data_IF_103824712532
#
_entry.id   IF_103824712532
#
_cell.length_a   1.000
_cell.length_b   1.000
_cell.length_c   1.000
_cell.angle_alpha   90.00
_cell.angle_beta   90.00
_cell.angle_gamma   90.00
#
_symmetry.space_group_name_H-M   'P 1'
#
loop_
_entity.id
_entity.type
_entity.pdbx_description
1 polymer ?
#
# COMPACT_ATOMS: atom_id res chain seq x y z
N UNK A 1 -4.37 23.78 26.48
CA UNK A 1 -4.80 23.41 25.34
C UNK A 1 -3.76 24.31 24.12
N UNK A 2 -3.19 25.65 24.86
CA UNK A 2 -2.73 26.22 23.70
C UNK A 2 -1.28 25.48 22.76
N UNK A 3 -0.92 24.92 24.19
CA UNK A 3 0.53 23.88 23.13
C UNK A 3 -0.08 22.83 22.07
N UNK A 4 -1.17 22.07 21.90
CA UNK A 4 -1.47 21.13 21.20
C UNK A 4 -1.46 21.67 19.99
N UNK A 5 -2.41 22.71 19.43
CA UNK A 5 -2.51 23.87 18.03
C UNK A 5 -1.30 24.03 17.50
N UNK A 6 -0.08 24.48 18.61
CA UNK A 6 1.03 25.18 18.24
C UNK A 6 1.93 23.69 17.42
N UNK A 7 2.35 22.50 18.49
CA UNK A 7 2.92 21.45 17.53
C UNK A 7 2.60 20.65 16.61
N UNK A 8 1.29 20.84 16.28
CA UNK A 8 0.62 20.20 15.18
C UNK A 8 1.32 21.55 13.80
N UNK A 9 0.74 22.80 14.31
CA UNK A 9 0.97 23.51 13.22
C UNK A 9 2.48 23.86 13.16
N UNK A 10 3.27 23.85 13.53
CA UNK A 10 5.23 23.92 13.27
C UNK A 10 5.36 22.74 12.66
N UNK A 11 4.87 21.19 12.33
CA UNK A 11 5.30 20.19 11.61
C UNK A 11 4.45 20.02 10.67
N UNK A 12 3.12 20.81 10.11
CA UNK A 12 2.84 20.81 9.15
C UNK A 12 3.89 22.14 8.60
N UNK A 13 4.29 23.35 9.17
CA UNK A 13 5.09 24.19 8.27
C UNK A 13 6.30 24.04 8.23
N UNK A 14 7.05 23.08 9.07
CA UNK A 14 8.04 22.38 8.86
C UNK A 14 8.19 21.42 7.50
N UNK A 15 7.28 20.11 7.44
CA UNK A 15 7.11 19.89 6.15
C UNK A 15 6.64 20.62 5.09
N UNK A 16 6.15 21.58 4.87
CA UNK A 16 6.02 22.42 3.90
C UNK A 16 6.48 23.12 3.25
N UNK A 17 7.35 23.72 4.05
CA UNK A 17 7.88 24.99 3.94
C UNK A 17 9.61 24.42 4.13
N UNK A 18 10.64 23.16 5.29
CA UNK A 18 11.75 22.92 4.83
C UNK A 18 11.62 21.78 4.34
N UNK A 19 10.76 20.77 4.28
CA UNK A 19 10.92 19.71 3.70
C UNK A 19 10.47 19.85 1.94
N UNK A 20 9.23 20.68 1.94
CA UNK A 20 8.84 20.85 0.66
C UNK A 20 7.69 19.74 0.21
N UNK A 21 7.17 19.33 1.18
CA UNK A 21 5.84 18.70 1.32
C UNK A 21 5.12 19.37 0.82
N UNK A 22 3.65 18.83 0.05
CA UNK A 22 3.07 19.51 -0.56
C UNK A 22 1.43 18.62 0.68
N UNK A 23 0.35 19.68 1.14
CA UNK A 23 -0.47 19.12 1.70
C UNK A 23 -0.87 17.79 2.19
N UNK A 24 -1.12 17.20 0.40
CA UNK A 24 -1.62 15.89 0.65
C UNK A 24 -0.64 15.08 1.34
N UNK A 25 0.98 15.27 1.24
CA UNK A 25 2.05 14.22 1.76
C UNK A 25 2.53 14.44 2.86
N UNK A 26 1.63 15.60 3.59
CA UNK A 26 1.46 15.76 5.10
C UNK A 26 1.43 14.37 5.72
N UNK A 27 2.43 13.60 6.47
CA UNK A 27 2.15 12.79 7.62
C UNK A 27 1.28 13.32 8.70
N UNK A 28 0.09 13.36 8.41
CA UNK A 28 -0.69 13.77 9.01
C UNK A 28 -1.06 13.24 10.56
N UNK A 29 -0.30 11.49 10.35
CA UNK A 29 -0.06 11.04 12.14
C UNK A 29 1.07 11.63 12.56
N UNK A 30 2.11 12.08 11.65
CA UNK A 30 3.32 12.78 12.41
C UNK A 30 2.43 14.66 12.98
N UNK A 31 2.10 15.20 11.90
CA UNK A 31 1.12 16.01 12.66
C UNK A 31 0.23 15.82 14.12
N UNK A 32 -0.57 14.64 14.07
CA UNK A 32 -1.57 14.55 14.84
C UNK A 32 -1.05 14.43 16.17
N UNK A 33 0.60 13.31 15.80
CA UNK A 33 1.41 13.03 17.11
C UNK A 33 2.28 14.44 17.85
N UNK A 34 2.73 14.95 16.71
CA UNK A 34 3.07 16.75 17.35
C UNK A 34 2.21 17.80 17.61
N UNK A 35 0.74 17.18 17.66
CA UNK A 35 0.09 18.04 18.44
C UNK A 35 0.10 17.06 19.86
N UNK A 36 -0.53 15.98 19.69
CA UNK A 36 -0.43 15.28 20.87
C UNK A 36 1.13 15.11 22.00
N UNK A 37 2.28 15.42 21.00
CA UNK A 37 3.27 15.62 21.55
C UNK A 37 3.70 17.22 22.47
N UNK A 38 3.06 18.66 21.86
CA UNK A 38 2.58 19.55 22.29
C UNK A 38 1.72 19.75 23.69
N UNK A 39 0.90 18.29 23.82
CA UNK A 39 0.18 18.62 25.01
C UNK A 39 0.76 17.50 26.30
N UNK A 40 1.54 16.60 25.37
CA UNK A 40 2.07 15.24 26.76
C UNK A 40 3.07 15.41 26.29
N UNK A 41 4.44 16.23 27.39
CA UNK A 41 5.82 16.56 26.82
C UNK A 41 6.68 14.93 26.55
N UNK A 42 6.99 15.19 25.62
CA UNK A 42 8.63 14.02 24.94
C UNK A 42 8.24 12.88 24.77
N UNK A 43 8.18 11.90 24.49
CA UNK A 43 9.84 10.96 23.43
C UNK A 43 8.15 10.11 22.75
N UNK A 44 8.77 9.48 21.57
CA UNK A 44 8.56 8.58 20.45
C UNK A 44 8.09 8.90 19.10
N UNK A 45 7.76 9.81 18.59
CA UNK A 45 7.03 9.86 17.13
C UNK A 45 7.78 9.96 16.13
N UNK A 46 9.13 9.76 16.51
CA UNK A 46 10.58 9.66 15.45
C UNK A 46 10.01 8.20 14.61
N UNK A 47 10.19 6.99 15.33
CA UNK A 47 10.31 5.87 15.20
C UNK A 47 9.19 5.05 14.50
N UNK A 48 8.17 5.60 15.17
CA UNK A 48 6.49 5.61 14.84
C UNK A 48 6.42 6.25 13.15
N UNK A 49 6.75 7.45 12.91
CA UNK A 49 6.64 7.83 12.01
C UNK A 49 7.84 7.29 10.75
N UNK A 50 8.94 7.31 10.99
CA UNK A 50 9.35 5.95 9.98
C UNK A 50 9.39 4.46 10.09
N UNK A 51 8.36 4.15 10.53
CA UNK A 51 8.17 2.67 10.49
C UNK A 51 6.56 3.08 9.33
N UNK A 52 6.14 3.54 9.73
CA UNK A 52 4.41 3.98 8.90
C UNK A 52 4.59 4.57 7.28
N UNK A 53 5.80 5.70 7.32
CA UNK A 53 6.46 6.07 6.24
C UNK A 53 6.72 4.78 5.24
N UNK A 54 7.20 3.49 5.77
CA UNK A 54 7.64 2.49 4.55
C UNK A 54 6.17 2.14 4.53
N UNK A 55 4.92 1.89 5.20
CA UNK A 55 4.01 1.30 4.75
C UNK A 55 2.73 2.18 3.77
N UNK A 56 3.21 3.41 3.65
CA UNK A 56 2.46 4.30 2.53
C UNK A 56 3.14 5.08 1.74
N UNK A 57 4.61 4.38 1.25
CA UNK A 57 4.86 4.82 0.08
C UNK A 57 4.01 5.13 -0.69
N UNK A 58 4.46 6.27 -2.11
CA UNK A 58 3.52 6.71 -3.16
C UNK A 58 3.30 5.73 -4.40
N UNK A 59 2.76 4.98 -3.79
CA UNK A 59 2.25 3.82 -4.95
C UNK A 59 0.99 3.61 -5.30
N UNK A 60 0.68 4.81 -6.43
CA UNK A 60 -0.58 5.24 -7.05
C UNK A 60 -0.59 4.91 -8.41
N UNK A 61 -1.65 4.94 -9.25
CA UNK A 61 -1.99 4.83 -10.48
C UNK A 61 -2.59 5.82 -11.49
N UNK A 62 -2.79 6.48 -12.55
CA UNK A 62 -3.19 7.73 -13.10
C UNK A 62 -4.79 7.03 -12.83
N UNK A 63 -6.38 7.81 -13.65
CA UNK A 63 -7.25 7.73 -12.91
C UNK A 63 -7.66 6.40 -13.94
N UNK A 64 -7.38 6.77 -15.14
CA UNK A 64 -7.75 5.78 -16.64
C UNK A 64 -7.06 4.59 -16.06
N UNK A 65 -6.29 3.83 -15.75
CA UNK A 65 -5.57 3.01 -15.36
C UNK A 65 -7.00 1.64 -15.04
N UNK A 66 -6.99 1.05 -15.98
CA UNK A 66 -7.99 -0.11 -15.50
C UNK A 66 -7.43 -1.47 -14.55
N UNK A 67 -8.92 -2.00 -13.86
CA UNK A 67 -8.81 -2.66 -12.90
C UNK A 67 -9.96 -3.90 -13.27
N UNK A 68 -9.03 -5.05 -12.97
CA UNK A 68 -10.25 -6.45 -13.47
C UNK A 68 -11.14 -6.29 -11.93
N UNK A 69 -12.98 -5.82 -11.93
CA UNK A 69 -13.20 -5.99 -11.44
C UNK A 69 -14.60 -7.94 -11.63
N UNK A 70 -15.42 -7.94 -10.47
CA UNK A 70 -16.25 -8.93 -11.26
C UNK A 70 -17.37 -8.58 -12.08
N UNK A 71 -17.28 -7.29 -12.45
CA UNK A 71 -18.26 -6.80 -13.21
C UNK A 71 -17.32 -6.21 -14.78
N UNK A 72 -16.15 -6.63 -14.85
CA UNK A 72 -15.45 -6.00 -16.10
C UNK A 72 -14.53 -5.31 -15.22
N UNK A 73 -13.94 -4.78 -16.76
CA UNK A 73 -12.55 -3.63 -16.48
C UNK A 73 -13.80 -2.12 -16.28
N UNK A 74 -12.58 -1.65 -14.87
CA UNK A 74 -13.45 -0.19 -14.69
C UNK A 74 -12.16 0.60 -13.99
N UNK A 75 -12.11 2.11 -14.53
CA UNK A 75 -10.70 2.21 -14.19
C UNK A 75 -10.52 2.83 -13.03
N UNK A 76 -9.72 3.07 -12.38
CA UNK A 76 -9.18 2.97 -10.73
C UNK A 76 -9.75 4.33 -10.08
N UNK A 77 -10.36 5.21 -10.69
CA UNK A 77 -10.77 6.00 -10.03
C UNK A 77 -12.60 6.11 -9.73
N UNK A 78 -12.66 4.67 -10.37
CA UNK A 78 -13.91 4.81 -10.57
C UNK A 78 -14.51 3.72 -9.45
N UNK A 79 -13.15 2.93 -8.83
CA UNK A 79 -13.74 1.80 -7.56
C UNK A 79 -13.80 2.46 -6.50
N UNK A 80 -14.93 2.00 -5.70
CA UNK A 80 -15.31 1.81 -4.64
C UNK A 80 -15.23 1.01 -3.87
N UNK A 81 -15.39 0.83 -2.29
CA UNK A 81 -15.34 0.26 -1.10
C UNK A 81 -16.78 -0.72 -1.36
N UNK A 82 -16.14 -1.98 -1.15
CA UNK A 82 -17.33 -2.94 -1.51
C UNK A 82 -17.26 -3.67 -2.84
N UNK A 83 -17.02 -2.84 -4.00
CA UNK A 83 -16.65 -3.61 -5.29
C UNK A 83 -15.51 -4.79 -4.84
N UNK A 84 -15.43 -5.68 -5.75
CA UNK A 84 -15.22 -7.20 -5.79
C UNK A 84 -13.95 -6.83 -6.94
N UNK A 85 -12.75 -6.92 -6.62
CA UNK A 85 -11.62 -7.04 -7.60
C UNK A 85 -10.80 -8.04 -7.43
N UNK A 86 -10.07 -8.55 -8.80
CA UNK A 86 -9.30 -9.57 -9.26
C UNK A 86 -8.20 -9.75 -8.25
N UNK A 87 -7.80 -10.75 -7.39
CA UNK A 87 -6.41 -10.37 -6.50
C UNK A 87 -5.82 -12.01 -6.11
N UNK A 88 -4.81 -11.91 -6.34
CA UNK A 88 -3.99 -13.33 -6.27
C UNK A 88 -3.33 -13.54 -4.95
N UNK A 89 -3.63 -14.89 -4.74
CA UNK A 89 -2.86 -15.50 -3.33
C UNK A 89 -1.81 -16.36 -3.77
N UNK A 90 -0.81 -15.62 -3.29
CA UNK A 90 0.64 -15.97 -3.89
C UNK A 90 0.90 -17.73 -3.34
N UNK A 91 0.00 -17.97 -1.90
CA UNK A 91 0.52 -19.11 -1.20
C UNK A 91 -0.41 -20.46 -1.43
N UNK A 92 -1.40 -19.98 -2.58
CA UNK A 92 -2.55 -21.06 -2.86
C UNK A 92 -2.35 -21.06 -4.44
N UNK A 93 -1.57 -20.05 -4.76
CA UNK A 93 -1.37 -19.69 -6.52
C UNK A 93 -2.35 -19.45 -7.37
N UNK A 94 -3.60 -19.02 -6.25
CA UNK A 94 -5.08 -18.46 -7.14
C UNK A 94 -5.30 -17.48 -7.16
N UNK A 95 -6.27 -16.83 -8.32
CA UNK A 95 -6.93 -15.34 -8.85
C UNK A 95 -8.06 -15.70 -8.03
N UNK A 96 -8.83 -14.78 -7.27
CA UNK A 96 -9.90 -14.60 -6.32
C UNK A 96 -10.61 -13.30 -6.59
N UNK A 97 -12.15 -12.96 -6.79
CA UNK A 97 -12.42 -11.49 -6.21
C UNK A 97 -12.39 -11.50 -5.12
N UNK A 98 -11.99 -10.27 -4.20
CA UNK A 98 -11.89 -9.75 -3.21
C UNK A 98 -12.52 -9.01 -3.10
N UNK A 99 -13.27 -7.92 -2.03
CA UNK A 99 -13.94 -6.86 -1.47
C UNK A 99 -12.71 -6.18 -1.61
N UNK A 100 -12.80 -4.57 -1.86
CA UNK A 100 -11.97 -3.59 -1.85
C UNK A 100 -12.39 -2.72 -0.47
N UNK A 101 -11.44 -2.64 0.26
CA UNK A 101 -11.55 -2.32 2.07
C UNK A 101 -11.37 -0.71 2.23
N UNK A 102 -10.68 -0.31 1.32
CA UNK A 102 -10.45 1.03 1.37
C UNK A 102 -10.00 1.67 0.05
N UNK A 103 -10.11 3.07 -0.02
CA UNK A 103 -9.98 3.56 -1.31
C UNK A 103 -8.91 4.64 -1.03
N UNK A 104 -7.80 5.29 -1.79
CA UNK A 104 -7.13 6.54 -1.71
C UNK A 104 -6.92 7.21 -2.83
N UNK A 105 -6.29 8.38 -2.57
CA UNK A 105 -6.34 9.21 -3.68
C UNK A 105 -5.60 10.51 -3.42
N UNK A 106 -4.76 11.08 -4.32
CA UNK A 106 -3.66 12.08 -3.77
C UNK A 106 -3.62 13.03 -4.92
N UNK A 107 -3.00 14.00 -4.91
CA UNK A 107 -2.86 15.06 -5.74
C UNK A 107 -1.37 15.79 -5.38
N UNK A 108 -0.34 15.72 -6.28
CA UNK A 108 0.73 16.54 -6.23
C UNK A 108 1.64 16.48 -7.20
N UNK A 109 2.84 16.57 -7.24
CA UNK A 109 3.92 16.35 -8.06
C UNK A 109 4.33 15.45 -7.79
N UNK A 110 4.66 14.15 -8.90
CA UNK A 110 5.08 12.65 -8.76
C UNK A 110 5.95 12.69 -10.04
N UNK A 111 7.06 11.60 -9.83
CA UNK A 111 7.48 10.78 -10.41
C UNK A 111 6.63 9.67 -10.98
N UNK A 112 6.36 9.82 -12.31
CA UNK A 112 5.40 9.13 -13.04
C UNK A 112 6.18 7.91 -13.50
N UNK A 113 5.90 6.61 -14.49
CA UNK A 113 6.70 5.57 -14.72
C UNK A 113 5.47 5.29 -15.98
N UNK A 114 5.31 5.72 -17.28
CA UNK A 114 4.64 5.13 -18.38
C UNK A 114 5.74 3.77 -18.94
N UNK A 115 4.77 2.81 -18.65
CA UNK A 115 5.29 1.44 -18.66
C UNK A 115 4.41 0.84 -20.24
N UNK A 116 5.03 0.79 -21.27
CA UNK A 116 4.37 0.33 -22.63
C UNK A 116 4.39 -1.34 -22.88
N UNK A 117 3.74 -1.99 -23.00
CA UNK A 117 3.65 -3.63 -23.20
C UNK A 117 3.76 -3.92 -24.56
N UNK A 118 4.53 -5.02 -25.09
CA UNK A 118 4.31 -5.52 -26.39
C UNK A 118 2.87 -5.61 -26.92
N UNK A 119 1.84 -6.29 -26.13
CA UNK A 119 0.65 -5.73 -26.42
C UNK A 119 0.31 -4.33 -26.96
N UNK A 120 0.85 -3.76 -27.12
CA UNK A 120 0.59 -2.29 -27.35
C UNK A 120 -0.29 -1.90 -25.95
N UNK A 121 -0.79 -2.61 -25.31
CA UNK A 121 -0.84 -1.34 -24.01
C UNK A 121 0.07 -0.46 -23.07
N UNK A 122 -0.81 0.99 -22.63
CA UNK A 122 0.30 1.18 -21.07
C UNK A 122 -0.23 1.36 -20.24
N UNK A 123 0.24 1.46 -19.15
CA UNK A 123 0.01 1.60 -17.57
C UNK A 123 0.99 2.66 -17.20
N UNK A 124 0.40 3.74 -16.16
CA UNK A 124 1.11 5.14 -15.78
C UNK A 124 0.95 4.69 -14.24
N UNK A 125 2.19 4.47 -13.31
CA UNK A 125 1.78 4.47 -12.34
C UNK A 125 3.36 5.56 -11.76
N UNK A 126 2.92 5.76 -10.51
CA UNK A 126 4.12 6.11 -9.49
C UNK A 126 5.57 5.51 -9.38
N UNK A 127 6.57 6.19 -9.29
CA UNK A 127 7.51 5.65 -9.22
C UNK A 127 7.96 4.28 -8.57
N UNK A 128 7.66 4.18 -7.13
CA UNK A 128 7.54 3.22 -6.32
C UNK A 128 6.55 2.37 -6.70
N UNK A 129 5.41 2.21 -6.95
CA UNK A 129 4.72 1.06 -7.68
C UNK A 129 5.29 -0.49 -7.71
N UNK A 130 4.86 -0.90 -6.81
CA UNK A 130 5.24 -3.15 -7.32
C UNK A 130 4.62 -3.07 -8.80
N UNK A 131 5.44 -4.13 -9.37
CA UNK A 131 4.97 -4.87 -10.13
C UNK A 131 5.37 -5.94 -10.42
N UNK A 132 5.03 -6.82 -10.52
CA UNK A 132 5.42 -8.44 -9.98
C UNK A 132 6.23 -9.12 -11.53
N UNK A 133 7.36 -9.03 -11.29
CA UNK A 133 8.19 -9.64 -12.32
C UNK A 133 8.21 -11.38 -12.29
N UNK A 134 8.03 -12.48 -13.45
CA UNK A 134 7.63 -13.80 -12.96
C UNK A 134 9.30 -14.22 -13.19
N UNK A 135 9.40 -14.77 -11.71
CA UNK A 135 10.52 -15.71 -11.50
C UNK A 135 11.68 -14.72 -10.96
N UNK A 136 11.08 -13.57 -10.47
CA UNK A 136 11.94 -12.06 -9.72
C UNK A 136 11.37 -11.78 -8.45
N UNK A 137 10.18 -11.66 -8.64
CA UNK A 137 8.98 -11.32 -7.86
C UNK A 137 8.69 -9.68 -7.52
N UNK A 138 8.31 -8.83 -6.52
CA UNK A 138 8.02 -7.41 -6.70
C UNK A 138 9.25 -6.58 -6.81
N UNK A 139 9.37 -5.75 -7.74
CA UNK A 139 10.14 -4.59 -8.25
C UNK A 139 9.52 -3.03 -8.90
N UNK A 140 9.88 -2.48 -7.98
CA UNK A 140 9.06 -0.73 -8.38
C UNK A 140 9.36 -0.27 -9.43
N UNK A 141 8.17 0.52 -10.01
CA UNK A 141 7.72 0.98 -11.45
C UNK A 141 9.33 1.49 -11.78
N UNK A 142 10.23 2.30 -11.38
CA UNK A 142 11.43 3.00 -11.72
C UNK A 142 12.68 2.06 -11.72
N UNK A 143 12.57 0.53 -11.26
CA UNK A 143 13.30 -0.49 -11.44
C UNK A 143 13.23 -1.60 -12.58
N UNK A 144 11.82 -1.09 -13.36
CA UNK A 144 11.60 -1.95 -14.34
C UNK A 144 12.20 -1.76 -15.85
N UNK A 145 12.87 -2.39 -16.88
CA UNK A 145 13.70 -2.31 -18.02
C UNK A 145 12.96 -3.14 -18.74
N UNK A 146 13.46 -2.73 -19.89
CA UNK A 146 12.92 -3.20 -21.23
C UNK A 146 13.08 -4.84 -21.09
N UNK A 147 12.24 -5.55 -21.63
CA UNK A 147 12.47 -6.74 -21.86
C UNK A 147 12.01 -7.72 -20.97
N UNK A 148 11.87 -7.01 -19.61
CA UNK A 148 11.35 -7.94 -18.94
C UNK A 148 9.89 -8.57 -19.08
N UNK A 149 9.67 -9.48 -18.01
CA UNK A 149 8.21 -10.55 -18.28
C UNK A 149 7.40 -9.64 -17.20
N UNK A 150 6.33 -9.10 -17.10
CA UNK A 150 5.45 -9.11 -15.91
C UNK A 150 4.58 -10.29 -15.85
N UNK A 151 3.60 -10.54 -14.49
CA UNK A 151 2.51 -11.68 -14.96
C UNK A 151 1.53 -10.98 -14.98
N UNK A 152 0.76 -11.65 -15.64
CA UNK A 152 -0.39 -11.80 -16.04
C UNK A 152 -1.43 -12.89 -15.21
N UNK A 153 -2.92 -12.25 -14.87
CA UNK A 153 -4.33 -12.69 -14.23
C UNK A 153 -4.31 -14.52 -14.86
N UNK A 154 -3.64 -14.64 -15.62
CA UNK A 154 -4.04 -15.98 -16.15
C UNK A 154 -2.93 -16.82 -16.49
N UNK A 155 -1.76 -16.14 -15.56
CA UNK A 155 -0.23 -17.06 -15.41
C UNK A 155 0.94 -16.68 -16.25
N UNK A 156 0.12 -16.26 -17.21
CA UNK A 156 1.08 -15.67 -18.30
C UNK A 156 2.50 -14.78 -18.25
N UNK A 157 2.51 -14.24 -19.44
CA UNK A 157 3.59 -13.30 -18.83
C UNK A 157 3.23 -12.35 -20.38
N UNK A 158 3.94 -10.80 -20.23
CA UNK A 158 3.27 -9.54 -20.50
C UNK A 158 5.25 -9.12 -20.77
N UNK A 159 5.60 -8.58 -22.15
CA UNK A 159 6.78 -7.77 -22.35
C UNK A 159 6.93 -6.55 -22.44
N UNK A 160 7.86 -5.70 -21.14
CA UNK A 160 8.00 -4.26 -20.87
C UNK A 160 8.51 -3.81 -22.48
N UNK A 161 7.90 -3.24 -23.09
CA UNK A 161 8.64 -2.46 -24.59
C UNK A 161 9.00 -1.55 -24.57
N UNK A 162 8.82 -0.50 -23.83
CA UNK A 162 9.19 0.89 -23.59
C UNK A 162 8.82 1.24 -21.89
N UNK A 163 9.90 2.61 -21.32
CA UNK A 163 9.48 2.57 -20.31
C UNK A 163 9.87 4.50 -20.12
N UNK A 164 8.80 5.04 -19.97
CA UNK A 164 9.41 6.46 -19.72
C UNK A 164 9.04 7.33 -18.30
N UNK A 165 9.71 8.55 -18.32
CA UNK A 165 10.21 8.67 -17.04
C UNK A 165 9.78 10.29 -17.26
N UNK A 166 8.37 10.57 -16.71
CA UNK A 166 7.72 12.05 -16.38
C UNK A 166 7.94 12.41 -14.50
N UNK A 167 8.01 13.98 -15.02
CA UNK A 167 7.57 14.53 -13.16
C UNK A 167 6.56 15.85 -13.28
N UNK A 168 5.06 15.31 -12.92
CA UNK A 168 4.13 16.76 -13.31
C UNK A 168 2.79 16.54 -12.09
N UNK A 169 2.30 17.34 -11.30
CA UNK A 169 1.06 17.77 -10.89
C UNK A 169 0.48 16.20 -11.96
N UNK A 170 -0.06 15.46 -10.60
CA UNK A 170 -1.04 14.29 -11.00
C UNK A 170 -1.71 14.22 -9.81
N UNK A 171 -3.40 13.62 -10.45
CA UNK A 171 -4.00 13.07 -9.40
C UNK A 171 -3.85 11.41 -9.36
N UNK A 172 -3.61 10.96 -8.47
CA UNK A 172 -3.44 9.31 -8.76
C UNK A 172 -4.27 8.51 -7.73
N UNK A 173 -4.72 7.06 -7.73
CA UNK A 173 -5.40 6.37 -7.18
C UNK A 173 -4.57 5.15 -6.93
N UNK A 174 -5.05 4.85 -5.91
CA UNK A 174 -5.02 3.21 -5.27
C UNK A 174 -5.85 3.05 -4.30
N UNK A 175 -6.26 1.99 -4.06
CA UNK A 175 -6.98 1.24 -2.67
C UNK A 175 -6.46 -0.04 -2.15
N UNK A 176 -6.86 -0.93 -1.06
CA UNK A 176 -6.43 -1.41 -0.34
C UNK A 176 -7.77 -2.94 -0.32
N UNK A 177 -7.25 -4.09 -1.18
CA UNK A 177 -7.99 -5.00 -1.26
C UNK A 177 -7.90 -5.99 -0.05
N UNK A 178 -8.99 -6.96 0.46
CA UNK A 178 -8.96 -8.40 1.62
C UNK A 178 -7.93 -8.58 1.06
N UNK A 179 -6.93 -9.39 2.31
CA UNK A 179 -5.85 -10.61 2.67
C UNK A 179 -5.04 -10.91 1.57
N UNK A 180 -4.83 -10.43 0.33
CA UNK A 180 -3.93 -9.88 -0.87
C UNK A 180 -3.13 -9.16 -0.73
N UNK A 181 -3.72 -7.75 -0.37
CA UNK A 181 -2.95 -6.51 -1.23
C UNK A 181 -1.91 -6.82 -2.48
N UNK A 182 -2.71 -7.16 -3.16
CA UNK A 182 -2.11 -7.43 -4.82
C UNK A 182 -4.02 -7.46 -5.02
N UNK A 183 -3.80 -6.69 -7.10
CA UNK A 183 -4.64 -6.48 -7.80
C UNK A 183 -4.21 -6.81 -8.74
N UNK A 184 -4.97 -6.49 -10.25
CA UNK A 184 -4.52 -6.86 -11.50
C UNK A 184 -4.92 -5.55 -11.92
N UNK A 185 -3.98 -4.73 -13.16
CA UNK A 185 -4.10 -3.55 -14.05
C UNK A 185 -3.71 -3.78 -15.34
N UNK A 186 -4.89 -2.78 -15.98
CA UNK A 186 -4.47 -3.21 -17.50
C UNK A 186 -5.60 -3.57 -17.85
N UNK A 187 -6.13 -4.15 -19.50
CA UNK A 187 -6.32 -4.85 -20.32
C UNK A 187 -5.67 -5.73 -20.06
N UNK A 188 -4.69 -6.09 -19.91
CA UNK A 188 -3.61 -7.31 -20.26
C UNK A 188 -4.04 -8.37 -19.17
N UNK A 189 -4.60 -7.11 -17.78
CA UNK A 189 -4.14 -7.93 -16.39
C UNK A 189 -3.11 -7.91 -15.42
N UNK A 190 -2.08 -7.04 -15.22
CA UNK A 190 -0.94 -7.01 -14.60
C UNK A 190 -0.99 -7.30 -13.62
N UNK A 191 -0.13 -8.01 -12.56
CA UNK A 191 0.04 -8.22 -11.43
C UNK A 191 1.05 -7.01 -10.82
N UNK A 192 0.26 -6.34 -9.90
CA UNK A 192 0.64 -5.44 -9.25
C UNK A 192 0.10 -5.34 -7.37
N UNK A 193 1.19 -4.83 -6.79
CA UNK A 193 0.87 -4.53 -5.40
C UNK A 193 0.60 -3.33 -4.95
N UNK A 194 -0.02 -3.54 -3.77
CA UNK A 194 -0.70 -2.14 -3.24
C UNK A 194 -0.23 -1.44 -1.87
N UNK A 195 0.78 -1.82 -1.30
CA UNK A 195 1.98 -1.13 -0.85
C UNK A 195 3.12 -1.95 -0.92
N UNK A 196 4.29 -0.81 -0.58
CA UNK A 196 5.54 -1.70 -0.72
C UNK A 196 6.01 -2.03 0.63
N UNK A 197 6.52 -3.26 0.36
CA UNK A 197 6.76 -3.59 2.44
C UNK A 197 6.01 -4.81 3.20
N UNK A 198 5.21 -5.69 2.57
CA UNK A 198 4.13 -6.88 2.99
C UNK A 198 6.17 -8.12 2.63
N UNK A 199 6.70 -7.89 3.50
CA UNK A 199 7.83 -8.50 3.97
C UNK A 199 7.40 -10.05 4.77
N UNK A 200 5.61 -9.73 5.03
CA UNK A 200 5.16 -10.76 5.98
C UNK A 200 5.26 -11.88 5.23
N UNK A 201 5.66 -12.85 6.31
CA UNK A 201 5.57 -14.52 6.10
C UNK A 201 4.22 -15.29 6.42
N UNK A 202 3.85 -16.14 5.59
CA UNK A 202 2.59 -17.14 5.92
C UNK A 202 2.90 -18.10 7.42
N UNK A 203 1.32 -17.79 8.20
CA UNK A 203 1.64 -18.27 9.51
C UNK A 203 1.87 -19.49 9.45
N UNK A 204 2.83 -20.34 10.51
CA UNK A 204 3.21 -21.73 10.48
C UNK A 204 2.70 -22.28 11.69
N UNK A 205 2.41 -23.70 11.50
CA UNK A 205 1.69 -24.42 12.63
C UNK A 205 3.03 -24.23 13.83
N UNK A 206 2.35 -23.07 15.45
CA UNK A 206 3.23 -23.44 16.22
C UNK A 206 4.05 -24.81 16.55
N UNK A 207 4.95 -25.14 16.94
CA UNK A 207 6.08 -25.88 17.24
C UNK A 207 6.70 -25.46 18.84
N UNK A 208 6.60 -26.49 19.51
CA UNK A 208 6.95 -26.18 20.82
C UNK A 208 8.58 -26.31 20.93
N UNK A 209 9.59 -24.98 21.88
CA UNK A 209 10.48 -24.94 21.27
C UNK A 209 11.03 -24.07 20.21
N UNK A 210 10.04 -23.88 19.62
CA UNK A 210 10.18 -23.03 18.07
C UNK A 210 10.12 -21.25 18.03
N UNK A 211 11.05 -20.59 18.19
CA UNK A 211 10.71 -19.18 18.37
C UNK A 211 10.03 -19.13 16.89
N UNK A 212 8.50 -18.41 16.37
CA UNK A 212 8.45 -17.86 15.63
C UNK A 212 8.65 -16.75 14.16
N UNK A 213 8.76 -16.81 13.29
CA UNK A 213 9.64 -15.73 12.77
C UNK A 213 8.64 -14.48 12.56
N UNK A 214 9.47 -13.70 13.42
CA UNK A 214 9.11 -12.11 13.39
C UNK A 214 7.81 -11.57 12.62
N UNK A 215 8.12 -11.42 11.57
CA UNK A 215 7.43 -11.21 10.02
C UNK A 215 6.06 -12.25 9.87
N UNK A 216 5.70 -13.29 10.27
CA UNK A 216 5.17 -14.12 10.21
C UNK A 216 3.32 -13.18 10.10
N UNK A 217 2.56 -13.68 9.85
CA UNK A 217 1.18 -12.93 9.99
C UNK A 217 0.38 -13.13 11.03
N UNK A 218 -0.59 -13.01 11.58
CA UNK A 218 -1.45 -12.90 12.56
C UNK A 218 -2.69 -12.07 12.41
N UNK A 219 -3.65 -12.71 12.98
CA UNK A 219 -5.02 -11.96 12.46
C UNK A 219 -5.48 -11.58 14.14
N UNK A 220 -5.18 -10.82 14.38
CA UNK A 220 -6.16 -9.75 15.85
C UNK A 220 -7.02 -8.95 15.63
N UNK A 221 -7.61 -8.76 16.68
CA UNK A 221 -8.48 -7.60 16.63
C UNK A 221 -7.61 -6.07 16.14
N UNK A 222 -8.61 -5.49 15.73
CA UNK A 222 -8.78 -3.74 15.33
C UNK A 222 -8.39 -3.43 16.80
N UNK A 223 -9.89 -3.10 17.64
CA UNK A 223 -10.12 -2.72 18.83
C UNK A 223 -9.59 -4.04 19.62
N UNK A 224 -8.81 -3.71 21.04
CA UNK A 224 -8.36 -4.75 21.78
C UNK A 224 -9.99 -5.73 22.51
N UNK A 225 -10.02 -6.61 23.17
CA UNK A 225 -11.28 -7.01 23.88
C UNK A 225 -11.38 -6.56 24.85
N UNK A 226 -10.24 -6.00 25.74
CA UNK A 226 -9.31 -5.00 26.89
C UNK A 226 -10.60 -4.04 26.65
N UNK A 227 -10.54 -3.28 25.82
CA UNK A 227 -10.92 -2.45 25.42
C UNK A 227 -12.24 -2.30 24.34
N UNK A 228 -12.92 -3.15 24.65
CA UNK A 228 -14.46 -3.40 24.21
C UNK A 228 -14.61 -3.76 22.77
N UNK A 229 -13.74 -4.11 22.42
CA UNK A 229 -13.46 -4.91 20.93
C UNK A 229 -14.12 -6.03 20.91
N UNK A 230 -15.21 -6.25 19.70
CA UNK A 230 -15.90 -7.30 19.34
C UNK A 230 -15.19 -8.43 18.64
N UNK A 231 -15.21 -9.64 18.32
CA UNK A 231 -15.37 -10.29 17.83
C UNK A 231 -15.62 -10.73 16.12
N UNK A 232 -16.23 -9.28 15.47
CA UNK A 232 -16.76 -9.43 14.49
C UNK A 232 -15.68 -9.55 13.47
N UNK A 233 -15.68 -9.76 12.36
CA UNK A 233 -14.81 -9.71 10.94
C UNK A 233 -14.34 -8.34 10.97
N UNK A 234 -15.48 -7.61 10.96
CA UNK A 234 -15.46 -6.14 10.92
C UNK A 234 -13.85 -5.62 11.87
N UNK A 235 -13.76 -6.11 13.10
CA UNK A 235 -12.88 -6.15 14.11
C UNK A 235 -11.40 -7.01 13.83
N UNK A 236 -11.43 -7.24 12.66
CA UNK A 236 -10.43 -8.05 12.44
C UNK A 236 -9.22 -7.64 11.62
N UNK A 237 -8.03 -7.75 11.91
CA UNK A 237 -6.57 -7.20 11.12
C UNK A 237 -5.85 -8.29 10.91
N UNK A 238 -5.26 -8.35 9.39
CA UNK A 238 -3.90 -9.49 9.19
C UNK A 238 -2.75 -8.46 10.12
N UNK A 239 -1.70 -8.28 10.86
CA UNK A 239 -0.47 -8.02 11.01
C UNK A 239 0.40 -9.17 11.08
N UNK A 240 1.65 -8.60 10.87
CA UNK A 240 2.77 -9.20 11.37
C UNK A 240 3.04 -9.62 12.66
N UNK A 241 3.85 -10.96 12.92
CA UNK A 241 4.01 -11.32 14.69
C UNK A 241 4.47 -10.27 15.51
N UNK A 242 5.61 -9.57 14.44
CA UNK A 242 6.31 -8.29 15.43
C UNK A 242 5.23 -6.93 16.06
N UNK A 243 4.69 -6.91 14.66
CA UNK A 243 3.52 -5.50 14.62
C UNK A 243 2.22 -5.58 15.37
N UNK A 244 1.95 -6.99 15.82
CA UNK A 244 0.84 -7.33 16.67
C UNK A 244 1.62 -7.10 18.18
N UNK A 245 2.96 -7.35 17.84
CA UNK A 245 3.30 -7.37 19.51
C UNK A 245 3.61 -6.11 20.34
N UNK A 246 4.00 -5.14 19.00
CA UNK A 246 4.01 -3.55 19.35
C UNK A 246 3.18 -3.10 19.52
N UNK A 247 1.68 -3.70 19.33
CA UNK A 247 0.36 -3.16 19.75
C UNK A 247 0.03 -3.14 21.13
N UNK A 248 0.82 -4.24 21.67
CA UNK A 248 0.08 -4.53 22.70
C UNK A 248 1.46 -3.64 23.82
N UNK A 249 2.66 -3.27 23.44
CA UNK A 249 3.84 -2.45 24.26
C UNK A 249 3.18 -0.95 24.52
N UNK A 250 2.09 -0.56 23.78
CA UNK A 250 1.28 0.80 23.46
C UNK A 250 0.00 0.77 24.77
#
# INVERSE_FOLDING_TARGET
>A
MVGCAVGGGIEIAWQMLVEGKSLACVDWLSVAMSALEGCVGGMGSSKLAKLLKKWFGCNSFTADTLVHTENGLKPISEVKVGDKVLSYDERTETTRYQPVMAVIQGEQRYQLILITLDSGESIEATAEHPFYIKGKGWNPANGLKVGQALQLHNGTTVVIKEVDTSVRLEKVYNFTVANTHNDFVGGDGVLVHNAFGDDRLPAQKSQKGVTQEPREVHMDHIIQKSKRGDGSLSNGQVLCRKCNRAKWDN
#
